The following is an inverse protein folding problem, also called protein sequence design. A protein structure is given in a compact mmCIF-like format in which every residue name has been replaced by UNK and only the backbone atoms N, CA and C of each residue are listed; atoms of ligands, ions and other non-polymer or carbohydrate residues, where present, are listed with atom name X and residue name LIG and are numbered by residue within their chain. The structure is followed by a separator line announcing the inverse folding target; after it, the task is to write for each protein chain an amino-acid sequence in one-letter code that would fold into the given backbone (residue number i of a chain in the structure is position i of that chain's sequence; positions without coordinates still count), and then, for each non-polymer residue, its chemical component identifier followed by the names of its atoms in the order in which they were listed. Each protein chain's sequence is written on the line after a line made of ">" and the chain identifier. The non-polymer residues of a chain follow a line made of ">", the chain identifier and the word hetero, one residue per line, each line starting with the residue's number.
data_IF_497997819123
#
_entry.id   IF_497997819123
#
_cell.length_a   1.000
_cell.length_b   1.000
_cell.length_c   1.000
_cell.angle_alpha   90.00
_cell.angle_beta   90.00
_cell.angle_gamma   90.00
#
_symmetry.space_group_name_H-M   'P 1'
#
loop_
_entity.id
_entity.type
_entity.pdbx_description
1 polymer ?
#
# COMPACT_ATOMS: atom_id res chain seq x y z
N UNK A 1 -11.81 10.83 -12.90
CA UNK A 1 -11.53 10.15 -11.88
C UNK A 1 -12.82 9.31 -11.10
N UNK A 2 -12.88 7.92 -10.86
CA UNK A 2 -13.82 8.09 -9.96
C UNK A 2 -14.12 8.02 -8.66
N UNK A 3 -15.49 7.63 -7.69
CA UNK A 3 -16.11 7.83 -6.48
C UNK A 3 -14.35 7.09 -5.62
N UNK A 4 -14.08 8.01 -4.70
CA UNK A 4 -13.31 7.10 -3.65
C UNK A 4 -14.42 6.29 -2.83
N UNK A 5 -13.93 5.37 -2.22
CA UNK A 5 -14.37 4.54 -1.44
C UNK A 5 -13.17 4.26 -0.17
N UNK A 6 -13.97 4.52 1.53
CA UNK A 6 -12.94 3.87 2.21
C UNK A 6 -12.98 2.48 3.15
N UNK A 7 -12.08 1.76 3.04
CA UNK A 7 -11.88 0.47 3.46
C UNK A 7 -10.93 0.57 4.94
N UNK A 8 -11.38 -0.09 6.00
CA UNK A 8 -10.57 -0.06 6.98
C UNK A 8 -9.46 -1.30 6.68
N UNK A 9 -8.08 -0.90 7.19
CA UNK A 9 -6.96 -1.75 7.19
C UNK A 9 -6.03 -1.87 8.33
N UNK A 10 -5.73 -2.85 9.30
CA UNK A 10 -5.50 -2.93 10.67
C UNK A 10 -5.33 -1.48 11.34
N UNK A 11 -6.60 -1.06 11.30
CA UNK A 11 -6.83 -0.17 12.27
C UNK A 11 -6.51 1.64 12.09
N UNK A 12 -6.36 1.27 10.38
CA UNK A 12 -6.45 2.29 9.44
C UNK A 12 -7.19 2.03 8.29
N UNK A 13 -7.44 3.70 7.66
CA UNK A 13 -8.43 3.58 6.53
C UNK A 13 -7.37 3.94 5.79
N UNK A 14 -7.89 3.04 4.32
CA UNK A 14 -7.33 3.63 3.08
C UNK A 14 -8.43 4.19 2.05
N UNK A 15 -8.15 5.20 1.29
CA UNK A 15 -9.25 5.66 0.26
C UNK A 15 -8.77 4.53 -0.96
N UNK A 16 -9.83 4.52 -1.54
CA UNK A 16 -9.19 4.03 -2.79
C UNK A 16 -9.85 4.16 -4.09
N UNK A 17 -10.11 4.04 -5.45
CA UNK A 17 -11.03 4.19 -6.35
C UNK A 17 -12.22 2.90 -6.02
N UNK A 18 -13.57 3.60 -6.10
CA UNK A 18 -14.62 2.22 -6.14
C UNK A 18 -14.63 1.35 -7.25
N UNK A 19 -14.10 1.53 -8.12
CA UNK A 19 -14.21 0.22 -9.53
C UNK A 19 -12.79 -1.01 -8.76
N UNK A 20 -11.89 -0.21 -7.99
CA UNK A 20 -10.95 -1.51 -7.26
C UNK A 20 -11.26 -1.93 -6.22
N UNK A 21 -12.06 -1.54 -5.30
CA UNK A 21 -12.91 -1.62 -4.37
C UNK A 21 -12.68 -3.21 -3.90
N UNK A 22 -13.34 -4.08 -4.66
CA UNK A 22 -13.49 -5.69 -4.86
C UNK A 22 -12.39 -6.26 -4.70
N UNK A 23 -11.56 -5.91 -5.49
CA UNK A 23 -10.19 -6.50 -5.66
C UNK A 23 -9.30 -5.83 -4.23
N UNK A 24 -9.21 -4.78 -4.20
CA UNK A 24 -8.31 -4.49 -3.00
C UNK A 24 -8.91 -5.50 -2.03
N UNK A 25 -10.36 -5.00 -1.46
CA UNK A 25 -10.42 -5.91 -0.49
C UNK A 25 -10.03 -7.83 -0.78
N UNK A 26 -10.05 -8.41 -1.11
CA UNK A 26 -9.45 -9.79 -1.65
C UNK A 26 -7.98 -9.96 -1.66
N UNK A 27 -7.32 -8.94 -1.99
CA UNK A 27 -6.33 -7.99 -1.94
C UNK A 27 -5.12 -8.23 -0.20
N UNK A 28 -6.02 -7.44 0.53
CA UNK A 28 -5.94 -7.52 1.84
C UNK A 28 -6.55 -8.94 2.54
N UNK A 29 -7.25 -9.45 2.42
CA UNK A 29 -7.16 -10.56 2.82
C UNK A 29 -6.59 -11.55 2.63
N UNK A 30 -5.93 -11.52 1.39
CA UNK A 30 -4.78 -12.60 1.11
C UNK A 30 -3.50 -12.46 1.73
N UNK A 31 -3.40 -10.78 2.09
CA UNK A 31 -2.31 -10.46 2.87
C UNK A 31 -2.49 -10.93 4.21
N UNK A 32 -3.53 -10.62 5.01
CA UNK A 32 -3.69 -10.78 6.09
C UNK A 32 -3.73 -12.44 6.66
N UNK A 33 -3.54 -13.06 5.62
CA UNK A 33 -3.71 -14.70 5.95
C UNK A 33 -2.38 -15.05 5.81
N UNK A 34 -1.97 -14.30 4.44
CA UNK A 34 -0.56 -15.17 4.46
C UNK A 34 0.87 -14.36 5.05
N UNK A 35 0.65 -12.87 4.70
CA UNK A 35 1.46 -11.72 5.63
C UNK A 35 2.62 -12.05 4.16
N UNK A 36 2.44 -12.92 3.44
CA UNK A 36 3.72 -12.64 2.18
C UNK A 36 3.95 -11.29 1.59
N UNK A 37 5.26 -11.66 0.88
CA UNK A 37 5.65 -10.18 0.04
C UNK A 37 4.50 -9.84 -0.97
N UNK A 38 4.69 -10.89 -1.85
CA UNK A 38 3.64 -11.50 -3.20
C UNK A 38 2.07 -11.11 -2.84
N UNK A 39 2.24 -11.06 -1.37
CA UNK A 39 0.57 -10.52 -1.45
C UNK A 39 0.63 -8.99 -0.95
N UNK A 40 1.43 -8.44 -0.22
CA UNK A 40 1.75 -7.17 -0.23
C UNK A 40 1.98 -6.60 -1.95
N UNK A 41 2.54 -6.87 -2.41
CA UNK A 41 2.67 -6.42 -4.06
C UNK A 41 2.01 -6.64 -4.89
N UNK A 42 0.73 -7.52 -4.48
CA UNK A 42 -0.92 -7.59 -5.44
C UNK A 42 -1.30 -6.61 -5.01
N UNK A 43 -1.59 -6.46 -3.73
CA UNK A 43 -2.22 -5.29 -3.40
C UNK A 43 -1.89 -4.04 -3.10
N UNK A 44 -0.72 -3.60 -3.34
CA UNK A 44 -0.17 -2.62 -3.85
C UNK A 44 -0.10 -2.07 -5.58
N UNK A 45 -0.06 -3.24 -6.17
CA UNK A 45 -0.26 -2.68 -7.58
C UNK A 45 -1.49 -2.92 -7.66
N UNK A 46 -2.64 -3.11 -7.29
CA UNK A 46 -3.91 -3.16 -7.27
C UNK A 46 -4.56 -2.24 -6.72
N UNK A 47 -4.18 -1.43 -5.73
CA UNK A 47 -4.28 -0.24 -5.07
C UNK A 47 -4.17 0.76 -5.95
N UNK A 48 -2.73 0.68 -6.12
CA UNK A 48 -2.07 1.82 -6.64
C UNK A 48 -1.63 1.18 -8.41
N UNK A 49 -2.61 1.66 -9.28
CA UNK A 49 -2.10 0.83 -10.58
C UNK A 49 -1.10 1.91 -11.35
N UNK A 50 0.00 1.19 -11.67
CA UNK A 50 1.22 1.73 -12.45
C UNK A 50 2.29 1.97 -11.64
N UNK A 51 2.05 1.83 -9.94
CA UNK A 51 3.23 2.34 -9.34
C UNK A 51 4.08 1.00 -9.42
N UNK A 52 5.21 1.63 -8.74
CA UNK A 52 7.24 0.88 -8.99
C UNK A 52 7.70 0.74 -7.88
N UNK A 53 7.85 -0.67 -7.20
CA UNK A 53 8.65 -0.14 -6.01
C UNK A 53 10.20 -0.34 -6.54
N UNK A 54 10.76 0.57 -5.83
CA UNK A 54 12.43 1.24 -6.46
C UNK A 54 13.21 0.27 -5.10
N UNK A 55 13.43 0.43 -3.99
CA UNK A 55 14.03 0.47 -2.97
C UNK A 55 13.14 -0.37 -2.16
N UNK A 56 14.33 -2.03 -1.44
CA UNK A 56 13.82 -2.59 -0.24
C UNK A 56 15.05 -2.47 0.40
N UNK A 57 14.94 -2.41 1.74
CA UNK A 57 16.59 -2.22 2.96
C UNK A 57 16.29 -2.48 3.99
N UNK A 58 16.56 -3.58 4.20
CA UNK A 58 17.37 -3.82 5.58
C UNK A 58 17.36 -2.71 6.05
N UNK A 59 17.08 -2.20 7.41
CA UNK A 59 18.17 -1.19 8.77
C UNK A 59 18.23 -2.62 9.71
N UNK A 60 19.65 -1.64 10.25
CA UNK A 60 20.33 -2.58 11.55
C UNK A 60 19.39 -2.66 12.37
N UNK A 61 18.76 -2.01 12.58
CA UNK A 61 17.61 -2.67 13.54
C UNK A 61 16.24 -3.76 13.44
N UNK A 62 16.78 -4.15 12.08
CA UNK A 62 15.32 -5.16 12.01
C UNK A 62 14.86 -4.82 11.13
N UNK A 63 14.40 -3.54 11.23
CA UNK A 63 13.08 -3.20 10.63
C UNK A 63 13.42 -2.85 9.01
N UNK A 64 12.48 -2.79 8.41
CA UNK A 64 12.67 -2.32 6.75
C UNK A 64 11.85 -1.42 6.19
N UNK A 65 12.62 -0.65 4.77
CA UNK A 65 12.11 0.78 4.72
C UNK A 65 11.84 -0.03 3.02
N UNK A 66 10.33 0.31 2.32
CA UNK A 66 10.43 0.10 0.72
C UNK A 66 9.76 1.23 0.45
N UNK A 67 10.45 1.78 -0.89
CA UNK A 67 9.83 3.29 -1.50
C UNK A 67 9.07 2.27 -2.58
N UNK A 68 7.82 3.38 -2.56
CA UNK A 68 7.54 3.08 -4.01
C UNK A 68 6.29 4.49 -4.81
N UNK A 69 7.03 4.45 -6.09
CA UNK A 69 7.04 5.41 -6.97
C UNK A 69 5.57 5.54 -7.26
N UNK A 70 4.64 6.09 -7.40
CA UNK A 70 3.33 6.34 -8.00
C UNK A 70 2.79 7.96 -8.55
N UNK A 71 2.34 8.19 -9.43
CA UNK A 71 2.23 9.58 -10.01
C UNK A 71 3.48 10.88 -9.81
N UNK A 72 4.21 9.83 -10.20
CA UNK A 72 5.61 10.88 -10.16
C UNK A 72 6.24 11.36 -8.39
N UNK A 73 5.40 10.63 -7.69
CA UNK A 73 6.05 10.74 -6.07
C UNK A 73 6.48 9.73 -5.69
N UNK A 74 7.16 10.07 -4.87
CA UNK A 74 8.25 9.22 -3.76
C UNK A 74 7.52 8.33 -2.60
N UNK A 75 6.91 7.09 -2.12
CA UNK A 75 6.06 7.28 -0.99
C UNK A 75 7.22 6.28 -0.28
N UNK A 76 7.03 6.19 1.03
CA UNK A 76 8.20 5.53 2.19
C UNK A 76 7.47 4.69 2.70
N UNK A 77 7.21 3.47 2.87
CA UNK A 77 6.63 2.36 3.97
C UNK A 77 7.84 2.05 4.68
N UNK A 78 7.80 1.61 6.03
CA UNK A 78 8.00 0.99 7.04
C UNK A 78 7.49 -0.09 7.90
N UNK A 79 8.46 -1.33 8.21
CA UNK A 79 7.57 -2.30 9.10
C UNK A 79 8.78 -3.69 9.68
N UNK A 80 8.33 -4.31 9.92
CA UNK A 80 9.27 -5.34 10.78
C UNK A 80 9.64 -6.30 9.37
N UNK A 81 9.27 -6.69 8.52
CA UNK A 81 8.87 -7.25 7.04
C UNK A 81 9.29 -6.29 5.85
N UNK A 82 9.73 -7.07 5.03
CA UNK A 82 9.69 -6.10 3.75
C UNK A 82 7.80 -6.25 3.19
N UNK A 83 7.58 -7.29 3.61
CA UNK A 83 5.81 -7.10 2.89
C UNK A 83 5.35 -6.21 3.96
N UNK A 84 5.66 -6.20 5.27
CA UNK A 84 4.70 -4.65 6.17
C UNK A 84 5.32 -3.57 5.68
N UNK A 85 6.57 -3.76 5.30
CA UNK A 85 6.77 -2.23 4.72
C UNK A 85 6.27 -1.65 3.79
N UNK A 86 6.18 -2.42 2.65
CA UNK A 86 5.10 -2.42 1.88
C UNK A 86 3.74 -1.68 1.70
N UNK A 87 2.84 -2.69 2.31
CA UNK A 87 1.74 -2.29 2.70
C UNK A 87 1.96 -1.11 3.84
N UNK A 88 2.51 -0.46 4.38
CA UNK A 88 2.57 0.78 5.11
C UNK A 88 3.00 1.57 3.87
N UNK A 89 3.56 1.35 2.71
CA UNK A 89 3.35 2.12 1.48
C UNK A 89 2.41 2.45 1.10
N UNK A 90 1.49 2.02 0.99
CA UNK A 90 0.20 1.68 0.18
C UNK A 90 -0.62 2.58 1.25
N UNK A 91 -0.21 2.60 2.68
CA UNK A 91 -0.92 3.60 3.57
C UNK A 91 -0.88 5.00 3.48
N UNK A 92 0.73 4.93 3.15
CA UNK A 92 1.26 6.48 2.94
C UNK A 92 0.91 7.14 1.45
N UNK A 93 0.27 6.14 0.46
CA UNK A 93 -0.17 6.67 -1.26
C UNK A 93 -1.48 6.99 -0.50
N UNK A 94 -2.58 6.46 0.09
CA UNK A 94 -3.88 6.79 0.14
C UNK A 94 -3.70 8.03 1.25
N UNK A 95 -3.02 8.39 2.29
CA UNK A 95 -3.10 9.41 2.67
C UNK A 95 -2.53 11.00 1.81
N UNK A 96 -2.02 10.85 0.55
CA UNK A 96 -1.55 11.67 -0.33
C UNK A 96 -2.55 11.88 -1.01
N UNK A 97 -3.37 11.07 -1.51
CA UNK A 97 -4.59 10.87 -2.11
C UNK A 97 -5.80 11.80 -1.41
N UNK A 98 -6.13 11.53 -0.31
CA UNK A 98 -6.85 11.89 0.57
C UNK A 98 -6.15 13.82 0.47
N UNK A 99 -5.51 13.93 0.79
CA UNK A 99 -4.63 15.18 1.06
C UNK A 99 -5.10 16.01 -0.08
N UNK A 100 -4.87 15.19 -1.33
CA UNK A 100 -4.95 15.93 -3.02
C UNK A 100 -6.80 16.38 -3.02
N UNK A 101 -7.56 15.55 -2.42
CA UNK A 101 -8.79 15.99 -2.54
C UNK A 101 -9.46 16.87 -1.63
N UNK A 102 -8.82 17.94 -0.53
CA UNK A 102 -8.97 18.37 0.19
C UNK A 102 -8.88 19.83 -0.75
#
# INVERSE_FOLDING_TARGET
>A
MGELVTINFRSRAIRIDRALEAKVRDCLKAFDQTGTYDAALKLCRTACPGCQVGLEQALPDGRWIVEVRYDNLLHEGEGETAAAALADAVLQISKTIEAEQI
#
